data_IF_791757694773
#
_entry.id   IF_791757694773
#
_cell.length_a   1.000
_cell.length_b   1.000
_cell.length_c   1.000
_cell.angle_alpha   90.00
_cell.angle_beta   90.00
_cell.angle_gamma   90.00
#
_symmetry.space_group_name_H-M   'P 1'
#
loop_
_entity.id
_entity.type
_entity.pdbx_description
1 polymer ?
#
# COMPACT_ATOMS: atom_id res chain seq x y z
N UNK A 1 21.83 -4.23 2.66
CA UNK A 1 21.21 -3.24 3.92
C UNK A 1 22.13 -2.53 4.20
N UNK A 2 21.33 -1.14 4.38
CA UNK A 2 22.50 -0.21 4.74
C UNK A 2 23.37 0.61 4.18
N UNK A 3 23.52 0.89 2.13
CA UNK A 3 24.30 0.95 1.21
C UNK A 3 23.26 1.81 0.11
N UNK A 4 21.77 1.88 0.74
CA UNK A 4 20.82 2.83 0.22
C UNK A 4 20.62 2.43 -1.06
N UNK A 5 19.61 2.63 -1.94
CA UNK A 5 18.94 2.65 -3.35
C UNK A 5 19.93 2.62 -4.55
N UNK A 6 20.75 3.81 -4.13
CA UNK A 6 21.43 4.27 -5.55
C UNK A 6 23.02 3.17 -5.59
N UNK A 7 23.86 2.92 -4.50
CA UNK A 7 24.42 2.13 -4.04
C UNK A 7 24.11 0.68 -5.17
N UNK A 8 23.19 0.07 -4.32
CA UNK A 8 23.05 -1.35 -4.93
C UNK A 8 22.14 -1.46 -6.15
N UNK A 9 21.44 -0.16 -6.34
CA UNK A 9 20.74 -0.59 -8.02
C UNK A 9 22.16 -0.40 -8.90
N UNK A 10 23.33 0.29 -8.63
CA UNK A 10 24.38 0.67 -9.45
C UNK A 10 24.92 -0.73 -9.58
N UNK A 11 25.12 -1.46 -9.05
CA UNK A 11 25.96 -2.68 -9.19
C UNK A 11 25.03 -3.61 -10.01
N UNK A 12 23.78 -3.38 -9.34
CA UNK A 12 22.79 -4.70 -9.91
C UNK A 12 22.59 -4.35 -11.57
N UNK A 13 22.43 -2.88 -12.03
CA UNK A 13 22.48 -2.07 -13.26
C UNK A 13 23.34 -3.10 -14.34
N UNK A 14 24.97 -3.43 -13.88
CA UNK A 14 25.66 -4.27 -14.24
C UNK A 14 25.68 -5.41 -15.07
N UNK A 15 24.55 -5.95 -14.40
CA UNK A 15 24.04 -7.57 -14.45
C UNK A 15 22.94 -7.97 -16.08
N UNK A 16 22.37 -6.55 -16.76
CA UNK A 16 21.84 -6.63 -18.07
C UNK A 16 20.51 -6.93 -17.77
N UNK A 17 20.04 -7.64 -16.47
CA UNK A 17 18.84 -8.38 -16.47
C UNK A 17 17.80 -7.40 -15.81
N UNK A 18 16.73 -7.90 -15.86
CA UNK A 18 15.36 -6.79 -15.58
C UNK A 18 15.23 -6.74 -13.86
N UNK A 19 15.37 -5.71 -13.26
CA UNK A 19 15.54 -5.25 -11.81
C UNK A 19 13.79 -5.01 -11.82
N UNK A 20 13.10 -5.51 -10.64
CA UNK A 20 11.91 -4.77 -10.14
C UNK A 20 12.44 -4.45 -8.88
N UNK A 21 11.42 -2.70 -8.66
CA UNK A 21 12.26 -2.31 -7.20
C UNK A 21 10.75 -2.13 -7.04
N UNK A 22 10.47 -2.69 -5.37
CA UNK A 22 9.23 -2.93 -4.39
C UNK A 22 9.29 -1.95 -3.57
N UNK A 23 8.28 -1.19 -3.45
CA UNK A 23 8.28 0.04 -2.14
C UNK A 23 6.53 -0.22 -1.56
N UNK A 24 6.79 0.74 -0.55
CA UNK A 24 5.56 0.66 0.39
C UNK A 24 4.62 1.57 -0.22
N UNK A 25 4.66 2.77 -0.83
CA UNK A 25 3.91 3.54 -1.51
C UNK A 25 4.71 4.23 -2.70
N UNK A 26 3.72 3.82 -4.25
CA UNK A 26 5.04 3.97 -5.49
C UNK A 26 4.51 5.54 -5.83
N UNK A 27 2.99 5.76 -5.39
CA UNK A 27 2.69 7.12 -6.10
C UNK A 27 3.73 8.15 -5.04
N UNK A 28 4.46 7.82 -3.44
CA UNK A 28 4.93 9.27 -3.12
C UNK A 28 6.34 8.59 -3.93
N UNK A 29 6.93 7.28 -3.88
CA UNK A 29 8.33 6.98 -4.07
C UNK A 29 8.57 6.92 -5.86
N UNK A 30 7.57 7.52 -6.93
CA UNK A 30 8.04 7.50 -7.72
C UNK A 30 8.47 8.20 -8.41
N UNK A 31 8.60 9.68 -8.53
CA UNK A 31 9.30 10.35 -8.91
C UNK A 31 11.17 10.48 -7.92
N UNK A 32 10.54 10.15 -6.75
CA UNK A 32 12.16 10.10 -6.47
C UNK A 32 13.14 8.78 -6.52
N UNK A 33 12.08 7.74 -6.95
CA UNK A 33 13.10 6.82 -8.01
C UNK A 33 13.30 7.34 -9.34
N UNK A 34 12.82 7.61 -9.80
CA UNK A 34 12.66 8.54 -11.58
C UNK A 34 14.22 9.02 -11.42
N UNK A 35 14.25 10.06 -10.47
CA UNK A 35 15.38 11.23 -10.36
C UNK A 35 16.43 10.46 -10.12
N UNK A 36 16.16 9.48 -8.87
CA UNK A 36 17.59 8.50 -8.51
C UNK A 36 18.94 7.99 -9.67
N UNK A 37 17.59 7.50 -10.38
CA UNK A 37 18.12 6.41 -11.49
C UNK A 37 18.31 7.59 -12.82
N UNK A 38 17.80 8.56 -12.93
CA UNK A 38 17.75 9.11 -14.47
C UNK A 38 19.33 9.03 -14.56
N UNK A 39 19.64 8.39 -15.92
CA UNK A 39 20.79 8.81 -16.25
C UNK A 39 21.83 7.49 -16.21
N UNK A 40 20.98 6.20 -15.32
CA UNK A 40 22.12 5.52 -14.89
C UNK A 40 21.16 3.54 -15.45
N UNK A 41 20.16 3.64 -15.67
CA UNK A 41 19.17 2.46 -16.41
C UNK A 41 18.85 3.60 -17.66
N UNK A 42 19.46 2.56 -18.60
CA UNK A 42 18.86 2.73 -19.84
C UNK A 42 17.29 2.75 -20.21
N UNK A 43 16.98 3.51 -20.93
CA UNK A 43 14.96 4.14 -21.19
C UNK A 43 14.06 2.57 -20.67
N UNK A 44 14.70 1.62 -20.72
CA UNK A 44 13.52 0.50 -20.38
C UNK A 44 13.88 -0.62 -19.55
N UNK A 45 14.84 -0.06 -18.49
CA UNK A 45 14.80 -1.50 -17.35
C UNK A 45 14.32 -1.17 -15.96
N UNK A 46 13.97 -0.44 -15.62
CA UNK A 46 13.48 -0.29 -14.11
C UNK A 46 11.54 -0.57 -14.17
N UNK A 47 11.24 -1.84 -13.59
CA UNK A 47 9.88 -1.50 -13.02
C UNK A 47 9.95 -1.65 -11.80
N UNK A 48 8.83 -0.79 -11.49
CA UNK A 48 8.61 -0.45 -9.87
C UNK A 48 6.73 -1.10 -9.29
N UNK A 49 6.88 -1.21 -8.42
CA UNK A 49 5.93 -2.33 -7.89
C UNK A 49 5.71 -1.56 -6.19
N UNK A 50 4.49 -1.88 -5.98
CA UNK A 50 4.50 -2.01 -4.44
C UNK A 50 4.47 -3.38 -3.24
N UNK A 51 4.66 -3.47 -2.52
CA UNK A 51 4.28 -4.53 -1.82
C UNK A 51 3.15 -5.53 -2.16
N UNK A 52 2.26 -4.84 -2.17
CA UNK A 52 1.01 -5.52 -2.17
C UNK A 52 0.99 -6.24 -4.00
N UNK A 53 1.20 -5.47 -4.85
CA UNK A 53 1.20 -5.90 -6.21
C UNK A 53 2.10 -7.32 -6.38
N UNK A 54 3.07 -7.54 -5.78
CA UNK A 54 4.16 -8.23 -5.50
C UNK A 54 3.57 -9.89 -4.72
N UNK A 55 2.72 -9.32 -4.31
CA UNK A 55 2.13 -10.74 -3.51
C UNK A 55 0.80 -11.56 -4.54
N UNK A 56 1.23 -11.00 -5.99
CA UNK A 56 0.26 -11.89 -6.91
C UNK A 56 1.25 -12.73 -7.71
N UNK A 57 3.01 -12.69 -7.35
CA UNK A 57 4.37 -12.99 -8.05
C UNK A 57 4.79 -11.59 -8.76
N UNK A 58 5.91 -11.61 -8.83
CA UNK A 58 6.68 -11.29 -9.66
C UNK A 58 6.48 -11.23 -11.20
N UNK A 59 7.23 -10.66 -11.94
CA UNK A 59 7.14 -10.78 -13.75
C UNK A 59 7.75 -11.88 -13.88
N UNK A 60 7.92 -13.16 -14.63
CA UNK A 60 8.39 -14.31 -15.07
C UNK A 60 10.02 -13.79 -15.08
N UNK A 61 10.29 -12.44 -16.11
CA UNK A 61 11.33 -12.20 -16.77
C UNK A 61 12.52 -11.34 -15.45
N UNK A 62 11.68 -11.08 -14.15
CA UNK A 62 12.08 -10.24 -13.15
C UNK A 62 13.21 -11.45 -12.33
N UNK A 63 14.47 -11.82 -12.11
CA UNK A 63 15.26 -11.92 -11.29
C UNK A 63 15.53 -11.31 -10.13
N UNK A 64 15.60 -10.43 -10.07
CA UNK A 64 16.40 -9.71 -8.90
C UNK A 64 15.44 -8.71 -8.37
N UNK A 65 14.73 -9.25 -7.35
CA UNK A 65 13.90 -7.35 -6.30
C UNK A 65 14.86 -6.77 -5.43
N UNK A 66 14.91 -5.96 -5.57
CA UNK A 66 15.63 -5.07 -4.81
C UNK A 66 14.43 -4.00 -4.20
N UNK A 67 13.79 -4.24 -2.85
CA UNK A 67 13.16 -3.53 -1.82
C UNK A 67 13.84 -2.73 -1.49
N UNK A 68 13.06 -1.38 -1.84
CA UNK A 68 13.62 0.11 -1.07
C UNK A 68 13.34 0.36 0.50
N UNK A 69 12.26 -0.17 0.73
CA UNK A 69 11.62 -0.40 2.20
C UNK A 69 11.27 -1.84 2.81
N UNK A 70 10.86 -1.71 3.92
CA UNK A 70 10.62 -2.46 4.44
C UNK A 70 9.03 -3.03 4.01
N UNK A 71 8.82 -4.44 3.91
CA UNK A 71 7.09 -4.71 3.69
C UNK A 71 6.36 -4.14 4.50
N UNK A 72 5.17 -3.83 4.01
CA UNK A 72 3.68 -2.54 4.88
C UNK A 72 2.83 -3.75 4.50
N UNK A 73 3.12 -4.81 4.35
CA UNK A 73 2.53 -6.73 4.03
C UNK A 73 3.06 -7.63 4.44
N UNK A 74 2.08 -8.58 5.09
CA UNK A 74 2.81 -9.62 5.44
C UNK A 74 3.46 -10.66 4.22
N UNK A 75 4.47 -10.66 3.37
CA UNK A 75 5.82 -10.88 2.74
C UNK A 75 6.43 -12.08 3.23
N UNK A 76 6.16 -13.42 2.58
CA UNK A 76 7.03 -14.53 2.80
C UNK A 76 7.62 -15.13 1.34
N UNK A 77 7.65 -14.37 0.26
CA UNK A 77 8.45 -14.17 -1.01
C UNK A 77 10.07 -15.00 -0.57
N UNK A 78 10.71 -14.75 -1.89
CA UNK A 78 12.00 -15.37 -2.10
C UNK A 78 12.92 -15.02 -0.99
N UNK A 79 13.81 -15.74 -0.05
CA UNK A 79 14.56 -14.83 0.15
C UNK A 79 15.96 -14.28 0.05
N UNK A 80 16.24 -14.12 -1.26
CA UNK A 80 16.92 -13.52 -2.43
C UNK A 80 16.84 -12.14 -2.74
N UNK A 81 15.86 -11.03 -1.91
CA UNK A 81 15.63 -10.06 -1.72
C UNK A 81 16.20 -9.07 -1.41
N UNK A 82 17.07 -8.56 -2.15
CA UNK A 82 17.76 -7.43 -1.69
C UNK A 82 17.36 -6.07 -1.05
N UNK A 83 17.36 -5.67 0.40
CA UNK A 83 16.91 -5.26 0.82
C UNK A 83 17.90 -3.84 1.16
N UNK A 84 17.24 -2.49 0.47
CA UNK A 84 18.45 -1.77 -0.04
C UNK A 84 17.77 -0.43 0.97
N UNK A 85 16.92 -0.46 2.04
CA UNK A 85 16.46 0.40 2.97
C UNK A 85 17.46 0.83 3.90
N UNK A 86 17.66 2.01 4.97
CA UNK A 86 18.18 2.53 5.94
C UNK A 86 16.82 2.84 7.12
N UNK A 87 16.69 3.66 8.07
CA UNK A 87 16.33 4.38 9.05
C UNK A 87 15.22 4.95 8.35
N UNK A 88 15.44 6.08 7.49
CA UNK A 88 14.32 7.19 6.91
C UNK A 88 13.24 6.14 5.82
N UNK A 89 13.65 5.06 5.57
CA UNK A 89 13.27 4.11 4.66
C UNK A 89 12.12 3.47 5.49
N UNK A 90 12.95 2.99 6.62
CA UNK A 90 11.89 2.15 7.59
C UNK A 90 11.14 3.21 8.14
N UNK A 91 11.05 4.25 8.45
CA UNK A 91 10.53 5.51 8.68
C UNK A 91 8.99 5.23 7.97
N UNK A 92 9.51 5.69 6.82
CA UNK A 92 7.91 6.10 5.86
C UNK A 92 7.92 4.64 5.42
N UNK A 93 8.20 3.54 5.41
CA UNK A 93 6.98 2.01 5.46
C UNK A 93 6.26 2.63 7.07
N UNK A 94 6.71 2.91 8.14
CA UNK A 94 5.77 2.90 9.60
C UNK A 94 4.86 3.95 8.65
N UNK A 95 5.03 5.36 8.33
CA UNK A 95 3.86 5.92 8.13
C UNK A 95 2.72 5.84 6.96
N UNK A 96 3.61 5.24 6.04
CA UNK A 96 2.72 4.36 4.75
C UNK A 96 1.97 3.03 5.49
N UNK A 97 2.01 2.34 6.07
CA UNK A 97 1.26 1.48 7.15
C UNK A 97 0.12 2.60 8.19
N UNK A 98 0.74 2.96 9.03
CA UNK A 98 -0.38 3.76 9.73
C UNK A 98 -1.66 4.28 9.01
N UNK A 99 -0.99 5.25 7.77
CA UNK A 99 -2.14 6.09 6.99
C UNK A 99 -2.94 4.55 6.50
N UNK A 100 -2.17 3.68 5.59
CA UNK A 100 -3.18 2.31 5.40
C UNK A 100 -4.18 1.62 6.22
N UNK A 101 -3.66 1.81 7.39
CA UNK A 101 -4.64 1.28 8.61
C UNK A 101 -5.73 2.33 9.23
N UNK A 102 -5.63 3.81 8.73
CA UNK A 102 -6.26 4.66 9.17
C UNK A 102 -7.94 4.65 8.36
N UNK A 103 -8.62 3.37 8.61
CA UNK A 103 -9.91 3.13 7.81
C UNK A 103 -10.43 4.55 8.60
N UNK A 104 -11.04 5.00 9.51
CA UNK A 104 -11.94 5.86 9.85
C UNK A 104 -12.21 6.84 9.05
N UNK A 105 -11.00 7.85 9.28
CA UNK A 105 -11.78 8.88 8.04
C UNK A 105 -11.86 8.72 6.72
N UNK A 106 -11.21 7.70 5.76
CA UNK A 106 -11.88 7.49 4.66
C UNK A 106 -13.04 6.46 4.91
N UNK A 107 -13.77 6.01 5.88
CA UNK A 107 -15.13 5.69 5.60
C UNK A 107 -15.83 6.77 6.35
N UNK A 108 -15.81 7.65 6.92
CA UNK A 108 -16.55 8.66 7.34
C UNK A 108 -16.59 9.40 6.16
N UNK A 109 -15.70 9.68 5.12
CA UNK A 109 -15.71 10.55 3.59
C UNK A 109 -16.37 9.39 2.79
N UNK A 110 -16.17 8.41 2.46
CA UNK A 110 -17.24 7.69 1.68
C UNK A 110 -18.58 7.52 2.10
N UNK A 111 -18.79 7.21 4.02
CA UNK A 111 -20.25 7.56 4.16
C UNK A 111 -21.09 8.76 3.92
N UNK A 112 -20.06 9.94 4.34
CA UNK A 112 -20.70 11.43 4.06
C UNK A 112 -21.33 11.68 2.10
N UNK A 113 -20.17 11.08 1.55
CA UNK A 113 -20.05 11.16 -0.45
C UNK A 113 -21.79 10.06 -0.84
N UNK A 114 -21.35 9.18 0.25
CA UNK A 114 -23.24 8.54 -0.26
C UNK A 114 -24.65 9.19 0.15
N UNK A 115 -24.48 9.68 1.69
CA UNK A 115 -25.43 10.47 2.20
C UNK A 115 -25.61 11.81 1.32
N UNK A 116 -24.78 12.54 0.79
CA UNK A 116 -24.64 13.77 -0.20
C UNK A 116 -25.23 13.42 -1.85
N UNK A 117 -25.08 12.19 -2.19
CA UNK A 117 -25.44 11.75 -3.08
C UNK A 117 -27.05 10.73 -2.96
N UNK A 118 -27.69 11.37 -1.58
CA UNK A 118 -29.13 10.75 -1.96
C UNK A 118 -29.11 8.63 -1.76
N UNK A 119 -27.81 8.64 -1.26
CA UNK A 119 -27.75 7.29 -0.01
C UNK A 119 -27.12 6.11 -1.22
N UNK A 120 -26.80 6.31 -2.67
CA UNK A 120 -26.57 5.73 -3.71
C UNK A 120 -25.59 6.53 -4.29
N UNK A 121 -24.50 5.33 -4.59
CA UNK A 121 -23.15 5.88 -5.68
C UNK A 121 -23.10 4.69 -6.66
N UNK A 122 -23.02 4.87 -8.00
CA UNK A 122 -22.52 3.67 -9.06
C UNK A 122 -21.49 3.77 -9.74
N UNK A 123 -20.92 3.29 -10.47
CA UNK A 123 -19.71 3.28 -11.55
C UNK A 123 -18.76 4.02 -10.75
N UNK A 124 -18.40 5.45 -11.94
CA UNK A 124 -17.68 6.47 -11.63
C UNK A 124 -17.42 7.38 -10.09
N UNK A 125 -18.69 7.47 -10.33
CA UNK A 125 -19.02 7.96 -9.27
C UNK A 125 -18.83 7.53 -7.79
N UNK A 126 -19.24 6.39 -7.39
CA UNK A 126 -18.17 5.06 -6.36
C UNK A 126 -16.90 5.38 -6.51
N UNK A 127 -16.10 4.81 -8.07
CA UNK A 127 -15.04 5.04 -8.12
C UNK A 127 -14.36 5.98 -7.46
N UNK A 128 -14.69 7.53 -7.63
CA UNK A 128 -14.22 8.67 -7.34
C UNK A 128 -14.50 8.82 -6.10
N UNK A 129 -15.77 8.47 -5.41
CA UNK A 129 -15.59 8.40 -4.04
C UNK A 129 -14.54 7.40 -2.83
N UNK A 130 -14.64 6.63 -3.89
CA UNK A 130 -13.67 4.95 -3.12
C UNK A 130 -12.16 5.97 -3.17
N UNK A 131 -11.84 6.31 -4.23
CA UNK A 131 -10.65 6.84 -4.58
C UNK A 131 -9.86 7.88 -3.44
N UNK A 132 -11.25 8.71 -3.62
CA UNK A 132 -10.92 9.83 -2.53
C UNK A 132 -10.23 11.17 -3.21
N UNK A 133 -9.66 12.02 -2.65
CA UNK A 133 -8.67 13.34 -2.99
C UNK A 133 -7.34 12.72 -3.68
N UNK A 134 -7.66 13.18 -5.47
CA UNK A 134 -6.86 12.70 -6.39
C UNK A 134 -5.60 13.05 -6.36
N UNK A 135 -4.95 14.14 -5.05
CA UNK A 135 -3.38 13.97 -4.40
C UNK A 135 -2.77 12.81 -4.01
N UNK A 136 -3.74 12.15 -3.47
CA UNK A 136 -3.48 10.60 -2.50
C UNK A 136 -4.47 9.83 -2.84
N UNK A 137 -4.82 9.19 -4.42
CA UNK A 137 -5.71 8.29 -4.32
C UNK A 137 -5.38 7.12 -3.40
N UNK A 138 -6.50 6.35 -2.92
CA UNK A 138 -6.37 5.45 -2.10
C UNK A 138 -6.19 4.22 -3.00
N UNK A 139 -5.64 3.05 -2.28
CA UNK A 139 -4.90 1.94 -3.32
C UNK A 139 -6.18 0.33 -3.51
N UNK A 140 -6.37 0.25 -4.35
CA UNK A 140 -7.39 -1.00 -4.46
C UNK A 140 -7.99 -1.40 -2.81
N UNK A 141 -6.81 -1.50 -2.59
CA UNK A 141 -7.11 -2.95 -0.88
C UNK A 141 -7.76 -2.39 -0.06
N UNK A 142 -7.29 -0.47 -0.10
CA UNK A 142 -8.05 0.22 1.13
C UNK A 142 -9.45 0.21 0.52
N UNK A 143 -9.66 0.60 -0.65
CA UNK A 143 -11.04 0.35 -1.22
C UNK A 143 -11.97 -0.07 -1.11
N UNK A 144 -11.34 -2.10 -1.20
CA UNK A 144 -11.80 -2.92 -0.82
C UNK A 144 -12.38 -3.13 0.53
N UNK A 145 -11.48 -2.79 1.72
CA UNK A 145 -11.78 -2.52 2.99
C UNK A 145 -13.06 -1.64 3.36
N UNK A 146 -12.95 -0.39 2.65
CA UNK A 146 -13.99 0.19 2.98
C UNK A 146 -15.71 -0.10 2.84
N UNK A 147 -15.62 -0.80 1.50
CA UNK A 147 -17.10 -1.16 0.93
C UNK A 147 -17.34 -2.61 1.75
N UNK A 148 -15.96 -3.17 2.42
CA UNK A 148 -16.46 -4.89 3.58
C UNK A 148 -16.96 -4.36 4.45
N UNK A 149 -16.24 -2.93 5.28
CA UNK A 149 -16.66 -2.31 6.57
C UNK A 149 -18.34 -2.05 6.40
N UNK A 150 -18.24 -1.46 5.17
CA UNK A 150 -19.39 -0.75 5.30
C UNK A 150 -20.77 -2.16 4.76
N UNK A 151 -20.41 -2.94 4.03
CA UNK A 151 -20.95 -4.25 4.28
C UNK A 151 -21.15 -5.15 5.92
N UNK A 152 -20.09 -5.54 5.95
CA UNK A 152 -20.13 -6.33 7.54
C UNK A 152 -21.26 -5.65 8.70
N UNK A 153 -21.25 -3.83 8.73
CA UNK A 153 -22.11 -3.69 9.56
C UNK A 153 -23.30 -3.15 9.09
N UNK A 154 -23.79 -3.78 7.91
CA UNK A 154 -25.34 -3.61 7.77
C UNK A 154 -25.84 -1.93 7.24
N UNK A 155 -24.58 -1.11 7.10
CA UNK A 155 -24.09 0.46 6.78
C UNK A 155 -24.97 0.41 5.27
N UNK A 156 -24.26 -0.28 4.41
CA UNK A 156 -24.91 -0.30 3.03
C UNK A 156 -24.55 -1.91 2.39
N UNK A 157 -25.62 -1.87 1.38
CA UNK A 157 -25.34 -3.08 -0.10
C UNK A 157 -24.13 -2.76 -0.85
N UNK A 158 -23.64 -3.94 -1.09
CA UNK A 158 -22.61 -3.31 -1.99
C UNK A 158 -23.06 -4.39 -3.28
N UNK A 159 -22.75 -4.00 -4.39
CA UNK A 159 -23.35 -5.08 -5.57
C UNK A 159 -21.85 -4.32 -6.04
N UNK A 160 -21.08 -5.59 -6.90
CA UNK A 160 -19.38 -5.14 -7.62
C UNK A 160 -19.55 -6.18 -8.92
N UNK A 161 -20.67 -6.07 -9.58
CA UNK A 161 -20.67 -6.78 -10.83
C UNK A 161 -20.35 -5.92 -11.93
N UNK A 162 -19.53 -6.79 -12.88
CA UNK A 162 -18.67 -5.85 -13.58
C UNK A 162 -19.90 -5.03 -14.69
N UNK A 163 -19.43 -3.52 -14.61
CA UNK A 163 -19.81 -2.52 -15.15
C UNK A 163 -20.96 -2.24 -14.88
N UNK A 164 -21.81 -2.65 -13.65
CA UNK A 164 -22.74 -2.27 -12.37
C UNK A 164 -22.48 -2.09 -10.71
N UNK A 165 -21.41 -1.82 -11.31
CA UNK A 165 -20.42 -1.46 -9.31
C UNK A 165 -21.59 -0.34 -8.66
N UNK A 166 -22.20 -1.18 -7.70
CA UNK A 166 -22.98 0.24 -6.82
C UNK A 166 -22.71 0.11 -5.62
N UNK A 167 -22.89 0.80 -4.27
CA UNK A 167 -23.39 0.99 -3.06
C UNK A 167 -24.28 1.47 -2.66
N UNK A 168 -25.30 1.39 -1.55
CA UNK A 168 -26.45 1.69 -1.58
C UNK A 168 -26.70 1.68 0.22
N UNK A 169 -26.81 2.52 1.15
CA UNK A 169 -26.90 2.94 2.68
C UNK A 169 -28.30 2.49 2.83
N UNK A 170 -28.17 1.77 3.69
CA UNK A 170 -29.37 0.96 4.47
C UNK A 170 -30.12 1.91 5.61
N UNK A 171 -31.23 2.32 5.71
CA UNK A 171 -31.72 2.86 6.89
C UNK A 171 -31.14 2.04 8.29
N UNK A 172 -29.98 2.38 9.08
CA UNK A 172 -29.24 2.03 10.06
C UNK A 172 -28.91 3.03 11.44
N UNK A 173 -28.89 2.61 12.08
CA UNK A 173 -28.51 2.92 13.75
C UNK A 173 -27.38 3.54 13.90
N UNK A 174 -26.93 4.12 14.61
CA UNK A 174 -25.18 3.97 14.61
C UNK A 174 -24.39 2.68 14.76
N UNK A 175 -23.32 2.64 14.67
CA UNK A 175 -23.02 1.15 15.16
C UNK A 175 -21.31 1.45 15.13
N UNK A 176 -20.61 0.93 15.99
CA UNK A 176 -18.72 0.30 16.08
C UNK A 176 -18.31 0.07 15.23
N UNK A 177 -17.35 0.19 14.70
CA UNK A 177 -16.66 0.08 13.66
C UNK A 177 -16.32 -1.50 13.79
N UNK A 178 -15.50 -1.73 15.57
CA UNK A 178 -14.82 -2.23 15.81
C UNK A 178 -15.73 -4.11 15.92
N UNK A 179 -16.92 -3.93 15.34
CA UNK A 179 -18.03 -5.31 15.09
C UNK A 179 -17.55 -5.42 13.57
N UNK A 180 -16.58 -4.42 12.36
CA UNK A 180 -17.04 -5.14 11.62
C UNK A 180 -15.11 -6.17 11.81
N UNK A 181 -15.48 -7.41 11.07
CA UNK A 181 -14.19 -8.27 10.93
C UNK A 181 -12.75 -7.60 10.00
N UNK A 182 -13.37 -7.44 9.07
CA UNK A 182 -12.41 -6.36 8.15
C UNK A 182 -11.72 -5.25 9.12
N UNK A 183 -12.40 -4.31 9.70
CA UNK A 183 -11.92 -3.34 10.01
C UNK A 183 -10.92 -3.62 11.49
N UNK A 184 -11.52 -4.88 12.36
CA UNK A 184 -10.50 -5.54 12.95
C UNK A 184 -9.37 -6.30 12.50
N UNK A 185 -9.61 -6.55 12.04
CA UNK A 185 -8.32 -7.10 10.86
C UNK A 185 -7.29 -6.11 10.42
N UNK A 186 -7.57 -5.63 10.02
CA UNK A 186 -6.39 -3.93 9.36
C UNK A 186 -6.04 -3.63 10.63
N UNK A 187 -6.89 -3.21 11.77
CA UNK A 187 -5.88 -2.87 13.12
C UNK A 187 -4.70 -4.08 13.37
N UNK A 188 -5.36 -5.22 13.62
CA UNK A 188 -4.28 -6.14 13.96
C UNK A 188 -3.29 -6.39 13.00
N UNK A 189 -3.28 -6.20 11.87
CA UNK A 189 -2.02 -6.74 11.20
C UNK A 189 -1.48 -5.33 11.04
N UNK A 190 -2.10 -3.90 10.98
CA UNK A 190 -1.30 -2.82 11.31
C UNK A 190 -0.16 -3.23 12.66
N UNK A 191 -0.84 -3.47 13.81
CA UNK A 191 -0.31 -3.75 15.40
C UNK A 191 0.99 -4.30 15.25
N UNK A 192 0.78 -5.98 14.33
CA UNK A 192 1.67 -6.84 13.64
C UNK A 192 2.84 -6.26 12.77
N UNK A 193 2.61 -5.60 12.25
CA UNK A 193 3.31 -5.09 11.27
C UNK A 193 4.07 -4.48 11.50
N UNK A 194 3.82 -3.14 12.43
CA UNK A 194 4.03 -1.68 13.35
C UNK A 194 5.26 -2.31 14.16
N UNK A 195 5.23 -3.47 14.95
CA UNK A 195 5.95 -4.41 15.85
C UNK A 195 7.12 -5.04 15.36
N UNK A 196 7.07 -5.11 13.71
CA UNK A 196 8.04 -6.05 12.82
C UNK A 196 9.25 -4.64 12.60
N UNK A 197 8.31 -3.31 11.72
CA UNK A 197 9.08 -2.34 11.85
C UNK A 197 9.97 -1.57 12.73
N UNK A 198 9.13 -1.75 13.36
CA UNK A 198 10.08 -1.08 15.12
C UNK A 198 10.70 -1.54 15.25
N UNK A 199 11.03 -2.83 15.46
CA UNK A 199 12.32 -4.15 15.72
C UNK A 199 13.50 -3.72 14.84
N UNK A 200 13.20 -3.58 12.90
CA UNK A 200 13.62 -3.15 12.54
C UNK A 200 14.95 -2.11 12.44
N UNK A 201 13.71 -0.81 12.78
CA UNK A 201 14.58 0.25 12.83
C UNK A 201 15.18 0.37 13.77
N UNK A 202 14.86 -0.11 14.69
CA UNK A 202 15.67 -0.71 16.00
C UNK A 202 17.31 -1.17 16.24
N UNK A 203 17.24 -2.24 14.94
CA UNK A 203 18.78 -3.07 14.85
C UNK A 203 19.43 -1.89 13.88
N UNK A 204 18.74 -1.31 12.44
CA UNK A 204 19.26 -0.78 11.83
C UNK A 204 19.91 0.68 12.74
N UNK A 205 19.22 1.24 13.80
CA UNK A 205 20.13 2.42 14.89
C UNK A 205 20.90 1.81 15.82
N UNK A 206 21.05 0.85 15.93
CA UNK A 206 22.15 0.07 16.81
C UNK A 206 23.54 -0.58 15.95
N UNK A 207 23.37 -0.82 14.31
CA UNK A 207 24.42 -0.73 13.65
C UNK A 207 25.28 0.49 13.43
N UNK A 208 24.31 1.66 13.32
CA UNK A 208 24.62 2.77 12.77
C UNK A 208 26.04 2.98 14.09
N UNK A 209 25.63 3.11 15.34
CA UNK A 209 26.10 3.20 16.39
C UNK A 209 27.68 2.43 17.03
N UNK A 210 27.48 1.10 16.42
CA UNK A 210 28.83 0.50 16.52
C UNK A 210 29.80 0.55 15.06
#
# INVERSE_FOLDING_TARGET
>A
RGAGLVATAAELFSLETPLLVVCADLGARREGIERLLAGRAPERRLIACEWSDLLAGPPPEVRYLLALDPPVVEYGGPRDLIAAWGEPEVEFALEVLERRAALREPLAELYRALREKGGELEGRDLEAALRGPQKRSRDPRTCARLLAVLAELELATVDLAPGAERCMLLEQRPTALEHSATFAAANAERDRLRSVLAAEHAALARRRAA
#
